data_IF_861668461836
#
_entry.id   IF_861668461836
#
_cell.length_a   1.000
_cell.length_b   1.000
_cell.length_c   1.000
_cell.angle_alpha   90.00
_cell.angle_beta   90.00
_cell.angle_gamma   90.00
#
_symmetry.space_group_name_H-M   'P 1'
#
loop_
_entity.id
_entity.type
_entity.pdbx_description
1 polymer ?
#
# COMPACT_ATOMS: atom_id res chain seq x y z
N UNK A 1 -10.40 -6.09 7.41
CA UNK A 1 -9.23 -5.78 6.56
C UNK A 1 -8.63 -4.23 6.14
N UNK A 2 -9.17 -3.25 5.35
CA UNK A 2 -8.62 -2.39 4.96
C UNK A 2 -8.39 -1.69 6.44
N UNK A 3 -9.49 -1.40 7.65
CA UNK A 3 -9.17 -0.96 9.01
C UNK A 3 -7.73 -2.06 9.38
N UNK A 4 -8.16 -2.94 8.79
CA UNK A 4 -6.08 -3.83 10.18
C UNK A 4 -5.06 -2.84 9.39
N UNK A 5 -5.21 -2.44 7.57
CA UNK A 5 -3.98 -2.17 7.65
C UNK A 5 -3.96 -0.65 8.01
N UNK A 6 -4.83 0.14 8.45
CA UNK A 6 -5.12 1.50 9.31
C UNK A 6 -4.70 0.82 10.65
N UNK A 7 -5.18 0.43 11.31
CA UNK A 7 -4.96 -0.09 12.51
C UNK A 7 -3.45 -0.23 12.97
N UNK A 8 -2.73 -1.38 11.99
CA UNK A 8 -1.53 -1.33 11.94
C UNK A 8 -0.45 -0.54 11.56
N UNK A 9 -1.18 0.65 11.35
CA UNK A 9 -0.21 1.70 10.75
C UNK A 9 0.56 1.57 9.20
N UNK A 10 0.25 0.56 8.36
CA UNK A 10 1.17 0.17 7.77
C UNK A 10 1.43 1.21 6.47
N UNK A 11 0.35 2.37 6.23
CA UNK A 11 0.66 3.50 5.09
C UNK A 11 1.55 4.51 5.96
N UNK A 12 1.71 4.43 7.10
CA UNK A 12 2.37 5.63 7.67
C UNK A 12 3.77 5.13 8.00
N UNK A 13 3.68 3.68 8.36
CA UNK A 13 5.33 3.16 8.80
C UNK A 13 6.09 2.45 7.22
N UNK A 14 5.04 2.93 6.12
CA UNK A 14 5.88 3.00 4.87
C UNK A 14 6.27 4.55 4.18
N UNK A 15 5.73 5.22 4.65
CA UNK A 15 5.67 6.79 3.85
C UNK A 15 6.57 7.55 5.13
N UNK A 16 6.62 7.14 6.16
CA UNK A 16 7.83 7.84 7.22
C UNK A 16 9.34 7.36 6.44
N UNK A 17 9.47 6.05 6.07
CA UNK A 17 10.79 5.47 5.50
C UNK A 17 11.01 5.53 3.98
N UNK A 18 9.31 6.16 3.40
CA UNK A 18 9.88 6.34 1.67
C UNK A 18 9.19 7.76 1.65
N UNK A 19 9.82 8.62 1.67
CA UNK A 19 9.05 10.02 1.50
C UNK A 19 9.19 10.84 0.43
N UNK A 20 7.82 11.01 -0.22
CA UNK A 20 7.55 11.43 -1.25
C UNK A 20 6.69 13.01 -1.18
N UNK A 21 6.56 13.81 -2.60
CA UNK A 21 5.95 14.59 -2.86
C UNK A 21 4.63 14.32 -2.71
N UNK A 22 3.94 15.46 -2.69
CA UNK A 22 2.46 15.49 -2.20
C UNK A 22 1.59 15.51 -3.59
N UNK A 23 2.07 14.13 -4.63
CA UNK A 23 1.79 13.64 -5.57
C UNK A 23 0.66 12.44 -5.73
N UNK A 24 -0.14 12.14 -6.27
CA UNK A 24 -0.92 11.33 -6.54
C UNK A 24 -0.80 10.54 -5.03
N UNK A 25 -0.58 8.72 -5.16
CA UNK A 25 -0.76 7.82 -4.07
C UNK A 25 0.74 7.66 -3.56
N UNK A 26 0.56 7.67 -2.40
CA UNK A 26 2.02 7.45 -1.49
C UNK A 26 2.51 6.18 -1.33
N UNK A 27 3.84 5.83 -1.28
CA UNK A 27 4.38 4.52 -1.19
C UNK A 27 3.72 3.83 -0.52
N UNK A 28 3.24 4.09 0.71
CA UNK A 28 2.43 3.35 1.54
C UNK A 28 1.15 3.17 1.10
N UNK A 29 0.33 3.69 0.22
CA UNK A 29 -1.34 3.32 -0.35
C UNK A 29 -0.86 1.98 -1.12
N UNK A 30 0.08 2.45 -1.96
CA UNK A 30 0.35 0.86 -2.71
C UNK A 30 0.89 -0.22 -2.42
N UNK A 31 1.68 -0.20 -1.32
CA UNK A 31 1.45 -1.33 -0.61
C UNK A 31 0.44 -1.57 0.19
N UNK A 32 -0.64 -0.80 0.82
CA UNK A 32 -1.51 -1.00 1.40
C UNK A 32 -2.68 -2.04 0.08
N UNK A 33 -2.80 -1.26 -0.86
CA UNK A 33 -3.34 -1.99 -1.95
C UNK A 33 -2.54 -2.97 -2.13
N UNK A 34 -1.68 -3.34 -2.31
CA UNK A 34 -0.96 -4.69 -2.60
C UNK A 34 -1.25 -5.75 -1.20
N UNK A 35 -0.88 -6.01 -0.15
CA UNK A 35 -1.67 -6.65 0.84
C UNK A 35 -2.75 -6.45 0.52
N UNK A 36 -4.24 -5.63 0.52
CA UNK A 36 -5.67 -6.15 0.18
C UNK A 36 -6.00 -7.17 -1.03
N UNK A 37 -4.62 -6.44 -2.14
CA UNK A 37 -4.96 -7.24 -3.28
C UNK A 37 -5.15 -9.23 -2.62
N UNK A 38 -3.23 -8.90 -1.61
CA UNK A 38 -3.02 -10.64 -1.68
C UNK A 38 -3.77 -11.21 -0.79
N UNK A 39 -4.27 -10.32 0.11
CA UNK A 39 -5.66 -11.34 1.01
C UNK A 39 -6.92 -11.62 0.71
N UNK A 40 -7.12 -10.78 -0.37
CA UNK A 40 -8.34 -10.97 -0.99
C UNK A 40 -8.49 -12.09 -2.06
N UNK A 41 -7.77 -11.70 -2.90
CA UNK A 41 -7.28 -12.52 -4.03
C UNK A 41 -6.26 -11.97 -5.09
N UNK A 42 -5.42 -12.55 -5.32
CA UNK A 42 -3.93 -12.56 -6.11
C UNK A 42 -4.70 -12.24 -7.62
N UNK A 43 -4.63 -10.63 -8.02
CA UNK A 43 -4.59 -10.68 -9.60
C UNK A 43 -3.67 -10.13 -9.86
N UNK A 44 -3.01 -10.14 -11.45
CA UNK A 44 -2.38 -9.39 -11.86
C UNK A 44 -2.14 -8.24 -11.49
N UNK A 45 -0.69 -7.50 -11.70
CA UNK A 45 -0.63 -6.42 -11.75
C UNK A 45 -1.43 -5.27 -12.46
N UNK A 46 -1.70 -5.72 -13.96
CA UNK A 46 -2.30 -5.39 -15.15
C UNK A 46 -3.61 -4.93 -14.78
N UNK A 47 -4.11 -5.64 -14.10
CA UNK A 47 -5.46 -6.02 -13.82
C UNK A 47 -6.09 -5.08 -12.30
N UNK A 48 -4.81 -4.29 -11.58
CA UNK A 48 -5.00 -3.76 -10.37
C UNK A 48 -6.26 -2.90 -10.38
N UNK A 49 -6.35 -1.61 -11.56
CA UNK A 49 -7.36 -1.04 -11.45
C UNK A 49 -8.81 -1.80 -11.52
N UNK A 50 -8.70 -2.73 -12.28
CA UNK A 50 -10.09 -3.17 -12.60
C UNK A 50 -10.37 -4.39 -11.43
N UNK A 51 -9.00 -4.49 -10.60
CA UNK A 51 -10.10 -5.49 -9.23
C UNK A 51 -10.69 -4.02 -8.37
N UNK A 52 -9.54 -3.24 -7.94
CA UNK A 52 -9.97 -2.35 -7.45
C UNK A 52 -11.22 -1.16 -7.21
N UNK A 53 -11.34 -1.20 -8.47
CA UNK A 53 -12.49 -0.48 -9.04
C UNK A 53 -13.81 -0.64 -8.64
N UNK A 54 -13.91 -2.06 -7.98
CA UNK A 54 -15.05 -2.76 -7.78
C UNK A 54 -15.07 -3.53 -6.23
N UNK A 55 -14.03 -2.88 -5.44
CA UNK A 55 -14.24 -2.81 -4.28
C UNK A 55 -14.48 -1.69 -3.75
N UNK A 56 -14.76 -1.96 -2.33
CA UNK A 56 -14.76 -0.79 -1.10
C UNK A 56 -13.55 -0.15 -1.19
N UNK A 57 -12.48 -0.43 -1.42
CA UNK A 57 -11.47 0.42 -0.92
C UNK A 57 -11.46 1.91 -1.90
N UNK A 58 -12.52 2.13 -3.02
CA UNK A 58 -12.88 3.15 -3.43
C UNK A 58 -13.18 4.42 -2.34
N UNK A 59 -13.77 4.22 -1.93
CA UNK A 59 -14.17 4.60 -0.43
C UNK A 59 -13.13 5.48 0.45
N UNK A 60 -12.06 4.91 0.38
CA UNK A 60 -10.92 5.17 1.49
C UNK A 60 -9.76 5.59 0.56
N UNK A 61 -10.07 5.51 -0.88
CA UNK A 61 -9.03 5.98 -1.48
C UNK A 61 -9.67 6.77 -3.11
N UNK A 62 -10.01 7.74 -2.66
CA UNK A 62 -10.88 8.39 -3.49
C UNK A 62 -10.32 9.03 -4.93
N UNK A 63 -9.00 9.22 -4.76
CA UNK A 63 -7.87 9.76 -5.85
C UNK A 63 -7.35 8.83 -6.64
N UNK A 64 -7.66 7.70 -5.99
CA UNK A 64 -6.85 6.23 -7.01
C UNK A 64 -7.92 6.12 -8.32
N UNK A 65 -7.28 6.16 -9.86
CA UNK A 65 -7.91 6.02 -10.79
C UNK A 65 -6.96 4.91 -11.68
N UNK A 66 -6.86 4.68 -12.70
CA UNK A 66 -6.61 3.61 -13.95
C UNK A 66 -5.41 4.20 -14.16
N UNK A 67 -4.66 5.72 -14.18
CA UNK A 67 -3.75 6.34 -14.12
C UNK A 67 -2.54 6.21 -13.51
N UNK A 68 -3.28 6.20 -12.46
CA UNK A 68 -2.45 5.44 -10.96
C UNK A 68 -1.99 4.33 -10.86
N UNK A 69 -3.24 3.52 -11.01
CA UNK A 69 -3.32 1.66 -10.87
C UNK A 69 -2.66 1.02 -11.67
N UNK A 70 -1.34 1.18 -12.52
CA UNK A 70 -1.48 0.77 -13.68
C UNK A 70 0.35 0.06 -13.00
N UNK A 71 0.14 -1.43 -13.96
CA UNK A 71 1.84 -1.73 -13.85
C UNK A 71 3.32 -0.96 -13.75
N UNK A 72 3.44 -0.06 -14.26
CA UNK A 72 4.19 0.76 -13.94
C UNK A 72 4.60 1.42 -13.00
N UNK A 73 3.55 2.58 -12.97
CA UNK A 73 3.51 2.85 -11.30
C UNK A 73 3.12 2.47 -9.87
N UNK A 74 2.62 1.53 -10.16
CA UNK A 74 3.22 0.11 -9.40
C UNK A 74 4.88 -0.33 -8.68
N UNK A 75 5.23 -0.45 -10.00
CA UNK A 75 7.05 -0.67 -9.79
C UNK A 75 7.56 0.51 -9.29
N UNK A 76 7.29 1.62 -10.37
CA UNK A 76 7.95 3.28 -9.91
C UNK A 76 8.06 3.27 -8.69
N UNK A 77 7.50 2.93 -7.59
CA UNK A 77 6.73 3.16 -6.09
C UNK A 77 7.64 1.80 -5.07
N UNK A 78 7.58 0.92 -6.11
CA UNK A 78 8.25 -0.99 -5.32
C UNK A 78 9.64 -0.55 -5.45
N UNK A 79 10.12 0.00 -6.32
CA UNK A 79 11.58 0.82 -6.64
C UNK A 79 12.19 1.36 -5.67
N UNK A 80 11.28 2.25 -5.07
CA UNK A 80 11.87 3.16 -3.96
C UNK A 80 12.10 2.29 -2.75
N UNK A 81 11.73 0.97 -2.53
CA UNK A 81 11.84 0.42 -1.10
C UNK A 81 13.10 -0.46 -1.33
N UNK A 82 14.37 -0.40 -0.89
CA UNK A 82 15.34 -1.26 -0.97
C UNK A 82 15.00 -1.80 0.24
N UNK A 83 16.13 -3.12 0.07
CA UNK A 83 15.69 -4.74 1.21
C UNK A 83 15.41 -4.28 2.69
N UNK A 84 16.80 -3.27 2.95
CA UNK A 84 16.80 -2.47 4.09
C UNK A 84 15.59 -1.91 4.92
N UNK A 85 15.26 -0.71 3.96
CA UNK A 85 14.16 -0.23 4.25
C UNK A 85 12.77 -0.94 4.32
N UNK A 86 12.57 -2.52 3.39
CA UNK A 86 11.19 -2.81 3.66
C UNK A 86 11.26 -4.25 5.09
N UNK A 87 13.12 -4.14 5.37
CA UNK A 87 13.16 -4.85 6.73
C UNK A 87 13.17 -4.21 7.80
N UNK A 88 13.10 -3.00 7.63
CA UNK A 88 12.85 -1.66 8.55
C UNK A 88 11.18 -0.97 9.13
N UNK A 89 10.65 -1.32 7.69
CA UNK A 89 9.11 -1.06 7.39
C UNK A 89 8.71 -2.61 8.39
N UNK A 90 8.97 -3.48 7.91
CA UNK A 90 8.60 -5.06 8.35
C UNK A 90 8.44 -4.92 10.12
N UNK A 91 9.76 -4.38 10.74
CA UNK A 91 10.23 -4.78 11.87
C UNK A 91 8.95 -3.46 13.17
N UNK A 92 8.84 -2.02 12.27
CA UNK A 92 8.12 -1.08 12.64
C UNK A 92 7.19 -1.68 12.94
N UNK A 93 5.94 -2.33 11.72
CA UNK A 93 4.62 -2.70 11.94
C UNK A 93 4.41 -3.50 12.94
N UNK A 94 5.63 -4.57 13.49
CA UNK A 94 5.51 -5.50 13.86
C UNK A 94 5.48 -5.32 15.69
N UNK A 95 6.53 -4.22 15.67
CA UNK A 95 6.39 -3.66 17.13
C UNK A 95 5.59 -2.91 17.42
N UNK A 96 5.11 -1.80 16.75
CA UNK A 96 3.40 -1.64 16.75
C UNK A 96 2.66 -1.92 16.75
N UNK A 97 2.47 -3.19 16.17
CA UNK A 97 1.09 -3.77 16.64
C UNK A 97 1.44 -4.39 18.11
N UNK A 98 2.42 -5.12 18.05
CA UNK A 98 2.53 -6.26 19.48
C UNK A 98 2.60 -4.98 20.88
N UNK A 99 2.70 -3.73 21.01
CA UNK A 99 2.53 -2.91 21.88
C UNK A 99 0.95 -2.41 21.73
N UNK A 100 0.58 -2.88 21.31
CA UNK A 100 -1.05 -2.14 20.79
C UNK A 100 -2.32 -3.68 21.04
N UNK A 101 -1.63 -4.47 21.31
CA UNK A 101 -2.08 -5.85 21.93
C UNK A 101 -2.30 -6.35 23.16
#
# INVERSE_FOLDING_TARGET
MWKECEHAKVIHEVDALCPKRDQGLTTGAYIAIAAMNRAIWAFSKRSMWEWFSKTALMRHLPQANKALLNSQRFWDHMDRIDAPTAAAIWHNIIQGVIQRE
#
